data_IF_352705374665
#
_entry.id   IF_352705374665
#
_cell.length_a   1.000
_cell.length_b   1.000
_cell.length_c   1.000
_cell.angle_alpha   90.00
_cell.angle_beta   90.00
_cell.angle_gamma   90.00
#
_symmetry.space_group_name_H-M   'P 1'
#
loop_
_entity.id
_entity.type
_entity.pdbx_description
1 polymer ?
#
# COMPACT_ATOMS: atom_id res chain seq x y z
N UNK A 1 25.33 18.80 -4.73
CA UNK A 1 26.70 18.81 -3.75
C UNK A 1 26.32 17.92 -2.48
N UNK A 2 25.01 17.66 -2.62
CA UNK A 2 24.24 17.07 -1.19
C UNK A 2 25.10 16.34 -0.44
N UNK A 3 25.65 15.44 -0.72
CA UNK A 3 26.59 14.12 -0.43
C UNK A 3 27.99 14.88 0.51
N UNK A 4 28.06 15.95 -0.16
CA UNK A 4 29.14 16.37 0.62
C UNK A 4 28.78 17.25 1.94
N UNK A 5 27.91 18.01 1.86
CA UNK A 5 27.30 18.56 2.87
C UNK A 5 26.81 17.78 4.05
N UNK A 6 26.23 16.57 4.02
CA UNK A 6 25.80 15.81 4.85
C UNK A 6 27.48 15.10 5.59
N UNK A 7 28.25 14.35 4.41
CA UNK A 7 29.43 13.97 4.75
C UNK A 7 30.67 14.62 6.11
N UNK A 8 30.37 16.24 5.41
CA UNK A 8 30.94 17.38 6.33
C UNK A 8 30.09 17.55 7.66
N UNK A 9 28.79 17.48 7.62
CA UNK A 9 27.88 17.75 8.55
C UNK A 9 28.20 16.48 9.46
N UNK A 10 28.43 15.03 9.24
CA UNK A 10 28.61 14.25 9.90
C UNK A 10 30.47 13.96 10.40
N UNK A 11 30.95 14.26 9.53
CA UNK A 11 32.27 14.35 10.16
C UNK A 11 32.60 16.05 11.30
N UNK A 12 31.36 16.40 11.25
CA UNK A 12 31.65 18.09 12.67
C UNK A 12 30.98 17.19 13.64
N UNK A 13 30.09 16.17 13.59
CA UNK A 13 29.38 15.41 14.80
C UNK A 13 30.38 14.54 15.67
N UNK A 14 31.59 13.94 14.68
CA UNK A 14 32.11 13.19 14.75
C UNK A 14 33.32 13.80 15.56
N UNK A 15 33.63 14.81 14.91
CA UNK A 15 35.37 15.65 15.50
C UNK A 15 35.02 16.67 16.19
N UNK A 16 33.93 17.43 16.76
CA UNK A 16 33.67 18.26 17.38
C UNK A 16 34.29 20.05 17.06
N UNK A 17 34.31 19.87 15.56
CA UNK A 17 34.75 20.72 14.69
C UNK A 17 33.88 21.59 14.27
N UNK A 18 33.97 22.54 14.26
CA UNK A 18 32.94 23.33 13.84
C UNK A 18 32.52 23.92 12.69
N UNK A 19 31.63 23.52 11.33
CA UNK A 19 31.77 23.89 10.43
C UNK A 19 30.47 24.91 10.04
N UNK A 20 31.22 25.40 8.99
CA UNK A 20 29.84 26.80 8.20
C UNK A 20 28.81 25.69 7.10
N UNK A 21 27.70 26.20 7.31
CA UNK A 21 26.67 25.79 6.11
C UNK A 21 26.10 26.18 6.31
N UNK A 22 25.33 26.82 4.58
CA UNK A 22 24.45 27.19 4.21
C UNK A 22 23.08 27.29 4.74
N UNK A 23 21.95 28.04 5.10
CA UNK A 23 20.52 27.69 5.42
C UNK A 23 19.79 26.44 4.60
N UNK A 24 20.43 26.64 3.05
CA UNK A 24 19.73 25.63 2.21
C UNK A 24 20.11 23.90 2.87
N UNK A 25 21.42 24.64 2.83
CA UNK A 25 22.30 23.00 2.84
C UNK A 25 21.80 21.91 4.45
N UNK A 26 21.60 22.90 5.61
CA UNK A 26 20.79 22.86 6.88
C UNK A 26 19.21 21.77 6.55
N UNK A 27 18.98 22.86 6.03
CA UNK A 27 17.49 22.29 5.48
C UNK A 27 17.12 20.92 4.58
N UNK A 28 18.20 20.62 3.78
CA UNK A 28 18.65 19.13 2.92
C UNK A 28 19.27 18.32 4.05
N UNK A 29 19.81 18.51 5.03
CA UNK A 29 20.77 17.49 5.72
C UNK A 29 19.38 17.31 6.87
N UNK A 30 18.47 18.13 7.23
CA UNK A 30 17.28 17.97 8.47
C UNK A 30 16.11 16.72 7.40
N UNK A 31 15.96 17.00 6.50
CA UNK A 31 14.95 16.31 5.47
C UNK A 31 15.54 15.08 5.58
N UNK A 32 16.57 15.39 5.01
CA UNK A 32 17.21 13.80 4.65
C UNK A 32 17.38 12.75 6.33
N UNK A 33 17.40 13.26 7.42
CA UNK A 33 17.48 12.62 8.52
C UNK A 33 16.06 12.68 8.62
N UNK A 34 15.22 12.86 8.52
CA UNK A 34 13.68 13.23 8.87
C UNK A 34 13.11 11.42 7.58
N UNK A 35 13.87 11.85 6.79
CA UNK A 35 13.36 10.62 5.72
C UNK A 35 13.98 9.15 6.31
N UNK A 36 15.21 8.87 6.97
CA UNK A 36 15.59 8.21 7.34
C UNK A 36 15.21 7.81 9.00
N UNK A 37 13.86 8.70 9.02
CA UNK A 37 13.91 8.26 10.44
C UNK A 37 14.51 8.30 11.68
N UNK A 38 15.84 9.04 11.32
CA UNK A 38 16.36 9.40 12.33
C UNK A 38 16.26 11.10 13.32
N UNK A 39 14.67 11.32 13.25
CA UNK A 39 14.85 12.52 14.48
C UNK A 39 15.57 13.35 15.20
N UNK A 40 16.03 12.49 16.19
CA UNK A 40 17.03 12.84 16.78
C UNK A 40 18.63 13.65 16.26
N UNK A 41 18.57 13.38 15.27
CA UNK A 41 19.80 13.87 14.08
C UNK A 41 19.60 14.91 13.39
N UNK A 42 18.05 15.08 13.07
CA UNK A 42 17.29 16.32 11.90
C UNK A 42 17.54 17.81 13.46
N UNK A 43 17.01 17.34 14.58
CA UNK A 43 16.53 18.18 15.27
C UNK A 43 18.38 18.72 16.08
N UNK A 44 19.09 17.71 15.81
CA UNK A 44 20.55 18.23 16.25
C UNK A 44 21.10 19.56 15.17
N UNK A 45 20.75 18.57 13.66
CA UNK A 45 21.20 19.46 12.38
C UNK A 45 20.19 20.88 12.57
N UNK A 46 18.85 21.26 12.76
CA UNK A 46 17.79 22.39 13.56
C UNK A 46 18.85 23.17 13.87
N UNK A 47 18.73 22.60 14.92
CA UNK A 47 19.41 23.57 16.48
C UNK A 47 20.61 24.39 15.79
N UNK A 48 21.81 23.42 15.44
CA UNK A 48 23.08 23.93 14.85
C UNK A 48 23.12 24.68 13.56
N UNK A 49 21.67 24.70 12.62
CA UNK A 49 20.88 25.60 11.63
C UNK A 49 20.69 27.15 11.98
N UNK A 50 20.22 26.80 12.76
CA UNK A 50 19.23 28.06 13.85
C UNK A 50 20.54 28.65 14.81
N UNK A 51 21.31 28.39 15.15
CA UNK A 51 22.28 28.66 15.66
C UNK A 51 23.43 30.16 14.61
N UNK A 52 23.70 29.39 13.72
CA UNK A 52 24.35 29.71 12.55
C UNK A 52 23.55 30.78 11.70
N UNK A 53 21.97 30.51 11.45
CA UNK A 53 21.11 31.43 10.61
C UNK A 53 19.32 31.68 11.43
N UNK A 54 20.10 32.26 12.81
CA UNK A 54 18.55 33.01 13.29
C UNK A 54 17.73 33.57 12.68
N UNK A 55 17.97 34.26 11.79
CA UNK A 55 17.10 34.75 10.55
C UNK A 55 16.51 34.37 9.52
N UNK A 56 16.65 33.15 8.87
CA UNK A 56 16.38 32.25 8.34
C UNK A 56 15.25 31.73 8.64
N UNK A 57 13.85 31.64 7.81
CA UNK A 57 12.51 31.70 7.75
C UNK A 57 12.43 29.65 6.91
N UNK A 58 13.23 29.72 5.86
CA UNK A 58 13.19 28.13 5.61
C UNK A 58 13.24 26.83 6.84
N UNK A 59 14.32 27.36 7.93
CA UNK A 59 14.99 26.41 8.47
C UNK A 59 13.66 27.01 10.03
N UNK A 60 13.11 27.73 10.00
CA UNK A 60 12.10 28.36 10.65
C UNK A 60 10.44 27.30 10.50
N UNK A 61 10.48 27.17 9.35
CA UNK A 61 9.03 26.18 8.76
C UNK A 61 9.66 25.01 9.07
N UNK A 62 10.62 24.47 8.95
CA UNK A 62 11.22 23.34 9.00
C UNK A 62 10.58 22.71 10.67
N UNK A 63 11.63 24.33 11.40
CA UNK A 63 11.01 23.67 13.52
C UNK A 63 9.50 23.94 13.35
N UNK A 64 8.87 24.72 12.96
CA UNK A 64 7.27 24.56 12.55
C UNK A 64 6.78 23.25 12.28
N UNK A 65 7.54 22.71 11.49
CA UNK A 65 7.13 20.96 11.08
C UNK A 65 7.55 20.06 11.86
N UNK A 66 9.04 20.02 12.56
CA UNK A 66 9.00 19.32 13.77
C UNK A 66 8.33 19.59 14.88
N UNK A 67 7.28 20.65 15.00
CA UNK A 67 6.65 20.92 16.26
C UNK A 67 5.56 20.73 15.96
N UNK A 68 5.05 20.32 14.93
CA UNK A 68 3.37 19.65 13.88
C UNK A 68 3.90 18.48 14.16
N UNK A 69 4.96 17.62 13.91
CA UNK A 69 5.07 16.27 14.00
C UNK A 69 5.06 15.95 15.95
N UNK A 70 5.91 16.47 16.66
CA UNK A 70 6.18 16.23 18.16
C UNK A 70 5.00 16.54 19.04
N UNK A 71 3.59 17.44 18.24
CA UNK A 71 2.40 17.28 18.79
C UNK A 71 2.47 18.75 19.46
N UNK A 72 3.13 19.27 19.23
CA UNK A 72 3.34 21.10 20.03
C UNK A 72 2.76 22.22 19.10
N UNK A 73 1.24 21.98 19.06
CA UNK A 73 0.47 22.69 17.89
C UNK A 73 0.84 24.57 18.45
N UNK A 74 0.30 24.54 19.53
CA UNK A 74 0.29 25.68 20.07
C UNK A 74 1.85 26.75 20.14
N UNK A 75 2.81 25.78 19.64
CA UNK A 75 3.98 26.58 19.60
C UNK A 75 5.00 26.30 18.14
N UNK A 76 4.36 25.15 17.44
CA UNK A 76 3.92 25.92 16.00
C UNK A 76 3.11 26.70 15.30
N UNK A 77 1.92 27.26 16.33
CA UNK A 77 1.54 27.98 15.42
C UNK A 77 1.66 29.52 15.91
N UNK A 78 2.27 29.70 17.28
CA UNK A 78 3.02 31.03 17.92
C UNK A 78 3.89 30.94 16.52
N UNK A 79 4.78 30.18 16.06
CA UNK A 79 6.07 30.95 15.24
C UNK A 79 5.56 31.09 14.10
N UNK A 80 4.56 30.49 13.62
CA UNK A 80 4.08 30.52 12.12
C UNK A 80 3.10 32.22 12.02
N UNK A 81 2.42 32.36 13.36
CA UNK A 81 2.29 33.70 13.35
C UNK A 81 3.34 34.98 13.28
N UNK A 82 4.56 34.71 13.90
CA UNK A 82 5.85 35.49 13.88
C UNK A 82 6.33 35.21 12.73
N UNK A 83 6.26 34.15 11.61
CA UNK A 83 6.89 34.56 10.58
C UNK A 83 5.86 35.15 9.59
N UNK A 84 4.54 34.44 9.41
CA UNK A 84 3.50 35.57 9.21
C UNK A 84 3.24 37.14 9.23
N UNK A 85 3.77 37.82 10.17
CA UNK A 85 4.15 39.17 10.27
C UNK A 85 4.96 39.92 9.18
N UNK A 86 6.92 38.89 8.84
CA UNK A 86 7.45 38.65 8.39
C UNK A 86 7.49 38.99 6.78
N UNK A 87 6.81 37.32 6.55
CA UNK A 87 6.52 37.53 4.92
C UNK A 87 5.10 36.61 4.87
N UNK A 88 4.68 37.65 4.74
CA UNK A 88 2.98 37.61 4.67
C UNK A 88 2.21 36.26 3.47
N UNK A 89 3.57 36.49 2.29
CA UNK A 89 2.49 35.77 1.49
C UNK A 89 3.89 34.91 0.67
N UNK A 90 3.95 33.85 1.73
CA UNK A 90 4.84 32.61 1.65
C UNK A 90 4.02 31.74 2.03
N UNK A 91 3.83 31.06 1.10
CA UNK A 91 2.55 29.84 0.78
C UNK A 91 2.62 28.60 1.62
N UNK A 92 4.09 28.51 2.16
CA UNK A 92 4.34 27.36 3.19
C UNK A 92 3.57 27.66 4.41
N UNK A 93 3.90 29.08 5.16
CA UNK A 93 3.12 29.63 6.09
C UNK A 93 1.23 28.90 5.96
N UNK A 94 1.10 29.10 5.12
CA UNK A 94 -0.77 28.35 4.94
C UNK A 94 -0.76 27.05 5.12
N UNK A 95 0.06 26.51 4.48
CA UNK A 95 0.28 24.72 4.67
C UNK A 95 0.58 24.62 5.90
N UNK A 96 1.40 24.84 5.60
CA UNK A 96 1.67 24.27 8.07
C UNK A 96 0.35 24.99 8.59
N UNK A 97 -0.52 25.98 8.72
CA UNK A 97 -1.07 26.09 8.79
C UNK A 97 -2.69 25.59 9.06
N UNK A 98 -2.44 25.22 7.66
CA UNK A 98 -3.64 23.80 7.19
C UNK A 98 -3.23 22.46 7.93
N UNK A 99 -1.91 22.42 8.23
CA UNK A 99 -1.40 21.10 8.72
C UNK A 99 -1.48 20.91 10.06
N UNK A 100 -2.01 21.98 10.98
CA UNK A 100 -1.96 22.20 12.60
C UNK A 100 -3.52 21.97 12.56
N UNK A 101 -4.45 22.51 11.64
CA UNK A 101 -6.00 22.41 11.53
C UNK A 101 -6.20 21.20 11.74
N UNK A 102 -5.48 20.34 10.55
CA UNK A 102 -5.73 19.15 10.08
C UNK A 102 -5.35 18.41 11.54
N UNK A 103 -4.38 18.39 11.82
CA UNK A 103 -4.04 17.55 13.63
C UNK A 103 -4.79 17.55 14.42
N UNK A 104 -5.57 18.93 14.40
CA UNK A 104 -7.05 19.28 15.09
C UNK A 104 -8.53 18.73 14.51
N UNK A 105 -8.25 17.84 13.94
CA UNK A 105 -9.48 17.73 13.18
C UNK A 105 -10.78 18.34 12.74
N UNK A 106 -9.79 19.42 12.60
CA UNK A 106 -10.64 20.98 11.51
C UNK A 106 -10.37 20.92 10.43
N UNK A 107 -10.74 20.19 9.10
CA UNK A 107 -10.54 19.82 7.85
C UNK A 107 -11.01 20.82 7.19
N UNK A 108 -12.31 21.47 7.43
CA UNK A 108 -12.79 22.12 6.75
C UNK A 108 -11.65 23.87 6.85
N UNK A 109 -11.38 24.02 7.54
CA UNK A 109 -10.60 24.92 8.22
C UNK A 109 -8.94 24.43 7.09
N UNK A 110 -8.52 23.67 7.31
CA UNK A 110 -7.12 22.92 6.65
C UNK A 110 -7.42 23.66 5.29
N UNK A 111 -8.85 23.27 4.15
CA UNK A 111 -9.05 24.04 3.41
C UNK A 111 -9.01 25.11 3.18
N UNK A 112 -9.54 25.82 3.77
CA UNK A 112 -9.55 27.36 3.87
C UNK A 112 -8.23 27.74 3.58
N UNK A 113 -7.37 27.50 4.35
CA UNK A 113 -6.06 28.03 4.32
C UNK A 113 -4.99 27.12 3.37
N UNK A 114 -5.58 25.92 2.88
CA UNK A 114 -5.03 25.65 1.57
C UNK A 114 -5.32 26.07 0.05
N UNK A 115 -6.25 26.52 0.25
CA UNK A 115 -7.62 27.71 -0.71
C UNK A 115 -6.11 28.98 -0.61
N UNK A 116 -6.21 29.38 0.35
CA UNK A 116 -5.09 30.76 0.30
C UNK A 116 -3.83 30.33 -0.57
N UNK A 117 -3.17 29.35 0.41
CA UNK A 117 -1.70 28.38 -0.40
C UNK A 117 -2.19 28.57 -1.92
N UNK A 118 -2.59 28.41 -2.87
CA UNK A 118 -3.03 27.97 -3.97
C UNK A 118 -3.32 29.72 -4.98
N UNK A 119 -3.08 30.53 -3.90
CA UNK A 119 -3.23 31.56 -4.51
C UNK A 119 -1.66 32.63 -4.61
N UNK A 120 -0.75 31.94 -4.20
CA UNK A 120 0.63 32.44 -3.41
C UNK A 120 1.49 31.27 -4.29
N UNK A 121 1.09 30.12 -4.12
CA UNK A 121 2.27 29.11 -4.89
C UNK A 121 2.31 28.91 -6.43
N UNK A 122 3.19 28.44 -6.69
CA UNK A 122 3.25 28.21 -8.26
C UNK A 122 3.67 26.39 -8.09
N UNK A 123 3.83 25.91 -7.37
CA UNK A 123 3.30 24.80 -7.06
C UNK A 123 2.13 24.30 -6.83
N UNK A 124 1.24 23.99 -7.71
CA UNK A 124 -0.34 23.96 -7.24
C UNK A 124 -0.75 22.49 -7.25
N UNK A 125 0.39 21.45 -7.78
CA UNK A 125 -0.27 19.87 -7.48
C UNK A 125 -0.24 19.85 -6.38
N UNK A 126 0.82 20.01 -5.30
CA UNK A 126 1.33 19.33 -3.72
C UNK A 126 -0.19 19.94 -3.25
N UNK A 127 -0.36 21.30 -3.70
CA UNK A 127 -1.58 22.02 -3.26
C UNK A 127 -2.87 21.28 -2.93
N UNK A 128 -3.20 20.80 -4.66
CA UNK A 128 -3.92 20.55 -4.61
C UNK A 128 -3.96 18.70 -4.36
N UNK A 129 -3.09 18.04 -3.94
CA UNK A 129 -3.02 16.77 -3.05
C UNK A 129 -3.26 16.93 -2.14
N UNK A 130 -2.89 17.91 -1.16
CA UNK A 130 -3.26 18.35 0.43
C UNK A 130 -4.31 18.49 0.54
N UNK A 131 -5.21 18.90 -0.20
CA UNK A 131 -7.02 19.74 -0.39
C UNK A 131 -7.80 18.14 -0.53
N UNK A 132 -6.82 17.60 -1.73
CA UNK A 132 -7.79 16.42 -1.79
C UNK A 132 -7.55 15.35 -0.69
N UNK A 133 -6.51 15.42 -0.04
CA UNK A 133 -6.57 14.53 1.54
C UNK A 133 -7.67 14.53 2.68
N UNK A 134 -7.19 16.26 2.71
CA UNK A 134 -8.37 16.73 3.42
C UNK A 134 -10.06 16.42 3.24
N UNK A 135 -10.57 16.36 2.05
CA UNK A 135 -11.22 15.49 1.75
C UNK A 135 -11.71 14.56 1.93
N UNK A 136 -10.95 13.83 1.99
CA UNK A 136 -10.58 12.35 2.05
C UNK A 136 -10.97 11.88 3.07
N UNK A 137 -10.42 12.95 4.38
CA UNK A 137 -10.71 12.70 6.17
C UNK A 137 -12.02 13.25 6.41
N UNK A 138 -12.87 14.03 5.66
CA UNK A 138 -14.21 14.78 5.86
C UNK A 138 -14.81 13.29 4.83
N UNK A 139 -14.66 12.44 4.49
CA UNK A 139 -15.17 11.14 3.81
C UNK A 139 -16.05 11.86 2.70
N UNK A 140 -15.56 13.51 2.24
CA UNK A 140 -16.19 13.75 0.82
C UNK A 140 -15.13 13.29 -0.36
N UNK A 141 -15.74 11.99 -0.94
CA UNK A 141 -15.30 11.77 -2.22
C UNK A 141 -14.98 11.89 -3.94
N UNK A 142 -16.08 12.61 -3.51
CA UNK A 142 -16.40 13.35 -4.97
C UNK A 142 -15.16 14.54 -5.45
N UNK A 143 -14.88 15.40 -3.63
CA UNK A 143 -13.97 16.51 -4.10
C UNK A 143 -13.02 16.05 -3.76
N UNK A 144 -12.72 15.01 -3.21
CA UNK A 144 -11.29 14.51 -3.02
C UNK A 144 -10.63 13.79 -4.51
N UNK A 145 -11.96 13.31 -5.16
CA UNK A 145 -12.01 12.98 -6.61
C UNK A 145 -11.00 14.26 -7.36
N UNK A 146 -12.11 15.17 -7.58
CA UNK A 146 -11.92 16.61 -7.95
C UNK A 146 -10.45 16.96 -7.91
N UNK A 147 -10.10 16.68 -6.91
CA UNK A 147 -8.91 18.05 -6.19
C UNK A 147 -7.52 17.26 -7.26
N UNK A 148 -7.21 15.15 -6.21
CA UNK A 148 -6.37 14.75 -6.66
C UNK A 148 -6.45 14.81 -8.69
N UNK A 149 -7.51 15.02 -9.14
CA UNK A 149 -7.75 15.04 -10.96
C UNK A 149 -6.90 16.43 -11.09
N UNK A 150 -6.94 17.28 -10.57
CA UNK A 150 -6.20 18.72 -10.73
C UNK A 150 -4.60 18.59 -10.49
N UNK A 151 -4.55 17.98 -9.45
CA UNK A 151 -2.85 17.92 -9.26
C UNK A 151 -2.67 16.87 -10.29
N UNK A 152 -3.15 15.18 -10.93
CA UNK A 152 -2.36 15.31 -11.66
C UNK A 152 -2.63 15.25 -13.09
N UNK A 153 -3.37 17.38 -13.11
CA UNK A 153 -3.15 17.97 -14.58
C UNK A 153 -2.33 18.62 -14.38
N UNK A 154 -1.39 19.39 -13.09
CA UNK A 154 -0.04 19.85 -13.10
C UNK A 154 0.81 19.14 -13.16
N UNK A 155 1.01 17.95 -12.10
CA UNK A 155 2.34 16.99 -12.06
C UNK A 155 1.50 15.64 -12.44
N UNK A 156 1.99 15.32 -13.48
CA UNK A 156 0.63 13.99 -14.48
C UNK A 156 1.88 12.54 -14.03
N UNK A 157 2.77 12.93 -13.48
CA UNK A 157 3.93 11.84 -12.99
C UNK A 157 3.14 11.38 -11.66
N UNK A 158 2.72 12.07 -10.63
CA UNK A 158 2.31 11.49 -9.28
C UNK A 158 1.18 10.76 -9.07
N UNK A 159 2.07 9.50 -8.84
CA UNK A 159 1.43 8.50 -8.66
C UNK A 159 0.60 8.22 -7.24
N UNK A 160 0.60 8.37 -6.39
CA UNK A 160 -0.17 8.73 -5.28
C UNK A 160 -1.13 9.69 -5.34
N UNK A 161 -0.99 10.56 -6.02
CA UNK A 161 -2.83 10.95 -6.86
C UNK A 161 -3.44 10.66 -7.71
N UNK A 162 -2.68 9.47 -8.72
CA UNK A 162 -3.23 8.64 -9.52
C UNK A 162 -3.99 7.44 -8.67
N UNK A 163 -2.96 6.51 -7.49
CA UNK A 163 -3.87 5.60 -7.02
C UNK A 163 -4.84 6.57 -5.96
N UNK A 164 -4.87 7.84 -5.45
CA UNK A 164 -5.78 8.27 -4.63
C UNK A 164 -7.32 8.41 -5.70
N UNK A 165 -7.14 9.00 -7.19
CA UNK A 165 -8.39 9.18 -7.90
C UNK A 165 -9.00 7.86 -8.00
N UNK A 166 -8.36 6.76 -8.35
CA UNK A 166 -8.84 5.57 -8.83
C UNK A 166 -9.53 5.18 -7.34
N UNK A 167 -9.26 5.26 -6.54
CA UNK A 167 -9.65 4.75 -4.82
C UNK A 167 -10.64 5.59 -5.02
N UNK A 168 -11.05 7.08 -5.04
CA UNK A 168 -12.09 7.61 -5.16
C UNK A 168 -12.91 7.23 -5.85
N UNK A 169 -13.37 6.73 -7.27
CA UNK A 169 -13.67 6.13 -8.02
C UNK A 169 -14.15 4.73 -7.71
N UNK A 170 -13.23 4.20 -6.55
CA UNK A 170 -13.89 2.53 -6.41
C UNK A 170 -14.90 3.06 -5.29
N UNK A 171 -15.17 3.68 -4.29
CA UNK A 171 -15.42 3.88 -2.91
C UNK A 171 -16.76 4.58 -3.83
N UNK A 172 -16.93 5.41 -4.87
CA UNK A 172 -17.87 6.04 -5.14
C UNK A 172 -18.79 4.79 -5.97
N UNK A 173 -18.52 3.63 -5.93
CA UNK A 173 -18.91 2.95 -7.33
C UNK A 173 -19.03 3.13 -8.85
N UNK A 174 -18.14 4.08 -9.20
CA UNK A 174 -17.54 4.56 -10.30
C UNK A 174 -16.75 3.75 -11.53
N UNK A 175 -16.98 2.72 -11.57
CA UNK A 175 -16.12 1.79 -11.97
C UNK A 175 -15.37 2.02 -13.81
N UNK A 176 -16.93 2.05 -14.36
CA UNK A 176 -17.01 2.50 -15.64
C UNK A 176 -15.82 3.96 -16.21
N UNK A 177 -16.04 4.81 -15.33
CA UNK A 177 -16.06 6.32 -15.00
C UNK A 177 -14.25 6.16 -14.92
N UNK A 178 -13.90 5.64 -14.01
CA UNK A 178 -12.60 5.50 -13.81
C UNK A 178 -11.87 4.46 -14.74
N UNK A 179 -12.47 3.77 -15.21
CA UNK A 179 -11.87 2.71 -17.08
C UNK A 179 -11.71 3.94 -17.46
N UNK A 180 -12.41 5.21 -18.29
CA UNK A 180 -12.78 6.04 -18.94
C UNK A 180 -11.57 6.93 -18.30
N UNK A 181 -11.07 7.34 -17.33
CA UNK A 181 -10.63 8.46 -16.84
C UNK A 181 -8.95 7.83 -17.40
N UNK A 182 -8.68 6.19 -16.86
CA UNK A 182 -7.43 5.58 -16.72
C UNK A 182 -6.94 5.22 -18.62
N UNK A 183 -8.22 5.47 -19.30
CA UNK A 183 -7.80 5.06 -20.90
C UNK A 183 -7.29 6.64 -21.09
N UNK A 184 -8.00 7.52 -20.58
CA UNK A 184 -7.37 8.85 -21.37
C UNK A 184 -5.71 9.78 -20.47
N UNK A 185 -5.59 8.98 -19.41
CA UNK A 185 -4.91 8.73 -18.46
C UNK A 185 -3.36 8.40 -19.15
N UNK A 186 -3.39 7.07 -19.94
CA UNK A 186 -2.34 6.21 -20.46
C UNK A 186 -2.45 6.86 -21.64
N UNK A 187 -3.58 7.51 -22.60
CA UNK A 187 -3.34 7.85 -23.72
C UNK A 187 -2.13 8.79 -24.16
N UNK A 188 -2.21 9.47 -22.28
CA UNK A 188 -0.65 10.28 -22.72
C UNK A 188 0.17 10.20 -21.93
N UNK A 189 0.03 9.25 -21.49
CA UNK A 189 1.21 8.15 -20.14
C UNK A 189 1.48 7.01 -20.16
N UNK A 190 1.79 6.71 -21.66
CA UNK A 190 1.54 4.92 -22.48
C UNK A 190 2.43 4.07 -21.46
N UNK A 191 3.73 4.54 -20.73
CA UNK A 191 4.48 4.04 -20.01
C UNK A 191 4.41 4.20 -18.42
N UNK A 192 3.43 4.58 -17.87
CA UNK A 192 2.97 4.09 -16.17
C UNK A 192 2.40 2.58 -16.39
N UNK A 193 3.03 2.52 -15.77
CA UNK A 193 3.03 0.75 -15.58
C UNK A 193 2.10 0.88 -14.26
N UNK A 194 1.99 1.50 -13.40
CA UNK A 194 1.06 1.84 -12.58
C UNK A 194 -0.70 1.99 -12.79
N UNK A 195 -0.51 2.84 -13.80
CA UNK A 195 -2.36 3.05 -14.84
C UNK A 195 -2.81 1.87 -15.40
N UNK A 196 -1.61 1.25 -16.30
CA UNK A 196 -2.37 0.13 -16.42
C UNK A 196 -2.80 -0.96 -15.45
N UNK A 197 -1.76 -1.17 -14.31
CA UNK A 197 -2.39 -1.77 -12.75
C UNK A 197 -3.23 -2.08 -12.79
N UNK A 198 -3.74 -0.32 -12.49
CA UNK A 198 -4.87 0.85 -11.89
C UNK A 198 -5.90 -0.36 -13.00
N UNK A 199 -5.63 -0.24 -13.91
CA UNK A 199 -6.79 -0.29 -15.18
C UNK A 199 -7.16 -2.19 -15.27
N UNK A 200 -6.07 -2.42 -14.95
CA UNK A 200 -6.21 -4.03 -14.91
C UNK A 200 -6.97 -4.79 -13.65
N UNK A 201 -7.01 -3.66 -12.38
CA UNK A 201 -7.89 -3.74 -11.32
C UNK A 201 -9.19 -3.52 -11.33
N UNK A 202 -9.38 -2.69 -12.19
CA UNK A 202 -11.04 -2.16 -12.66
C UNK A 202 -11.46 -3.29 -13.36
N UNK A 203 -11.29 -3.78 -14.53
CA UNK A 203 -11.65 -4.79 -15.24
C UNK A 203 -11.69 -5.82 -14.86
N UNK A 204 -10.82 -6.71 -13.59
CA UNK A 204 -10.80 -7.73 -12.98
C UNK A 204 -12.05 -7.43 -12.03
N UNK A 205 -12.65 -6.34 -11.44
CA UNK A 205 -13.46 -5.67 -10.53
C UNK A 205 -14.60 -6.17 -11.09
N UNK A 206 -14.95 -5.72 -12.57
CA UNK A 206 -16.30 -5.60 -13.01
C UNK A 206 -16.37 -7.25 -14.25
N UNK A 207 -15.23 -8.15 -13.76
CA UNK A 207 -15.11 -9.52 -13.88
C UNK A 207 -14.93 -9.37 -15.31
N UNK A 208 -14.41 -8.15 -16.48
CA UNK A 208 -13.63 -8.48 -17.88
C UNK A 208 -12.28 -8.72 -17.32
N UNK A 209 -12.04 -10.35 -17.38
CA UNK A 209 -10.88 -10.73 -17.14
C UNK A 209 -9.76 -10.57 -18.11
N UNK A 210 -10.72 -10.60 -20.08
CA UNK A 210 -9.87 -10.47 -20.64
C UNK A 210 -8.86 -9.21 -20.71
N UNK A 211 -9.36 -8.01 -20.45
CA UNK A 211 -8.91 -6.61 -19.91
C UNK A 211 -8.28 -6.65 -19.21
N UNK A 212 -8.44 -7.28 -18.36
CA UNK A 212 -7.67 -7.44 -16.87
C UNK A 212 -5.90 -8.00 -17.33
N UNK A 213 -6.40 -9.09 -18.27
CA UNK A 213 -4.90 -9.85 -18.35
C UNK A 213 -3.90 -8.68 -19.09
N UNK A 214 -4.80 -8.12 -20.16
CA UNK A 214 -4.07 -7.01 -21.37
C UNK A 214 -3.44 -6.19 -20.43
N UNK A 215 -4.54 -5.37 -19.68
CA UNK A 215 -3.58 -4.56 -18.80
C UNK A 215 -2.49 -4.82 -18.15
N UNK A 216 -2.57 -5.99 -17.07
CA UNK A 216 -1.44 -6.37 -16.45
C UNK A 216 -0.19 -6.85 -16.90
N UNK A 217 -0.67 -7.00 -18.43
CA UNK A 217 0.54 -7.77 -19.76
C UNK A 217 1.76 -6.42 -19.81
N UNK A 218 0.40 -5.14 -20.47
CA UNK A 218 0.96 -3.76 -20.45
C UNK A 218 1.96 -3.40 -19.50
N UNK A 219 1.35 -3.71 -17.82
CA UNK A 219 2.31 -3.41 -16.67
C UNK A 219 3.17 -3.86 -16.67
N UNK A 220 3.49 -5.21 -16.62
CA UNK A 220 4.45 -6.05 -16.88
C UNK A 220 5.79 -6.13 -17.68
N UNK A 221 5.15 -5.72 -18.71
CA UNK A 221 6.24 -4.90 -19.83
C UNK A 221 6.86 -3.42 -19.60
N UNK A 222 6.24 -2.64 -18.88
CA UNK A 222 7.21 -1.85 -18.82
C UNK A 222 7.94 -1.83 -17.72
N UNK A 223 7.29 -2.19 -16.52
CA UNK A 223 8.32 -3.40 -15.47
C UNK A 223 8.10 -4.42 -14.91
N UNK A 224 8.99 -4.86 -15.41
CA UNK A 224 9.38 -6.67 -15.44
C UNK A 224 9.54 -7.24 -14.25
N UNK A 225 9.60 -5.78 -12.96
CA UNK A 225 9.98 -6.25 -11.75
C UNK A 225 9.05 -6.06 -10.92
N UNK A 226 7.50 -5.65 -11.62
CA UNK A 226 6.24 -5.18 -10.35
C UNK A 226 5.17 -6.58 -10.58
N UNK A 227 6.04 -7.07 -8.97
CA UNK A 227 4.81 -8.46 -8.37
C UNK A 227 4.01 -8.35 -8.43
N UNK A 228 3.20 -7.11 -8.06
CA UNK A 228 1.88 -7.00 -7.98
C UNK A 228 1.28 -7.48 -9.29
N UNK A 229 1.78 -7.07 -10.07
CA UNK A 229 1.07 -7.14 -11.49
C UNK A 229 0.90 -8.38 -12.27
N UNK A 230 1.90 -9.26 -12.03
CA UNK A 230 2.24 -10.51 -12.43
C UNK A 230 1.22 -11.53 -11.22
N UNK A 231 1.36 -10.51 -10.32
CA UNK A 231 0.30 -11.77 -9.13
C UNK A 231 -0.95 -11.53 -9.27
N UNK A 232 -1.41 -10.30 -9.93
CA UNK A 232 -2.83 -9.48 -10.00
C UNK A 232 -2.95 -10.35 -11.85
N UNK A 233 -2.04 -10.68 -12.60
CA UNK A 233 -2.10 -11.49 -14.04
C UNK A 233 -2.77 -12.93 -13.86
N UNK A 234 -2.06 -13.15 -13.05
CA UNK A 234 -2.25 -15.02 -12.77
C UNK A 234 -3.81 -15.28 -12.29
N UNK A 235 -4.07 -14.50 -11.12
CA UNK A 235 -5.62 -14.55 -10.45
C UNK A 235 -6.30 -14.26 -11.90
N UNK A 236 -6.07 -13.32 -12.61
CA UNK A 236 -7.41 -13.05 -13.80
C UNK A 236 -6.95 -14.31 -15.12
N UNK A 237 -6.18 -14.77 -15.21
CA UNK A 237 -5.74 -15.96 -16.04
C UNK A 237 -6.81 -17.58 -15.49
N UNK A 238 -6.43 -17.64 -14.06
CA UNK A 238 -7.38 -18.51 -13.38
C UNK A 238 -9.10 -18.28 -13.64
N UNK A 239 -9.29 -17.25 -13.43
CA UNK A 239 -10.49 -16.79 -13.80
C UNK A 239 -11.20 -17.24 -15.37
N UNK A 240 -10.12 -17.32 -16.13
CA UNK A 240 -10.33 -17.54 -17.95
C UNK A 240 -10.14 -19.07 -17.92
N UNK A 241 -9.78 -19.83 -17.09
CA UNK A 241 -9.31 -21.13 -16.92
C UNK A 241 -7.89 -21.33 -17.68
N UNK A 242 -6.93 -20.15 -17.95
CA UNK A 242 -5.96 -20.40 -18.61
C UNK A 242 -4.84 -20.94 -17.40
N UNK A 243 -4.61 -22.17 -16.94
CA UNK A 243 -4.08 -22.23 -15.98
C UNK A 243 -2.33 -22.43 -16.17
N UNK A 244 -2.03 -22.64 -17.43
CA UNK A 244 -0.68 -22.64 -17.71
C UNK A 244 0.03 -21.80 -17.38
N UNK A 245 -0.55 -20.80 -18.10
CA UNK A 245 -0.38 -19.20 -18.19
C UNK A 245 -0.33 -18.33 -16.65
N UNK A 246 -1.50 -18.85 -16.30
CA UNK A 246 -1.19 -18.45 -14.97
C UNK A 246 -0.33 -18.82 -13.88
N UNK A 247 0.62 -20.64 -14.27
CA UNK A 247 1.67 -20.89 -13.59
C UNK A 247 2.90 -19.97 -14.19
N UNK A 248 3.11 -19.32 -14.55
CA UNK A 248 4.11 -18.87 -15.55
C UNK A 248 4.35 -17.93 -14.66
N UNK A 249 2.79 -17.04 -14.58
CA UNK A 249 2.77 -15.53 -14.11
C UNK A 249 3.17 -15.32 -12.57
N UNK A 250 2.98 -16.51 -12.17
CA UNK A 250 2.96 -16.62 -10.35
C UNK A 250 4.54 -17.07 -10.41
N UNK A 251 5.02 -17.76 -11.30
CA UNK A 251 6.48 -18.44 -11.00
C UNK A 251 7.45 -16.96 -11.22
N UNK A 252 7.21 -16.35 -12.11
CA UNK A 252 7.59 -14.90 -12.05
C UNK A 252 7.89 -13.96 -10.39
N UNK A 253 6.76 -14.06 -9.99
CA UNK A 253 6.65 -13.26 -8.96
C UNK A 253 7.59 -14.33 -7.75
N UNK A 254 7.53 -15.57 -8.28
CA UNK A 254 8.60 -16.19 -6.96
C UNK A 254 10.56 -15.71 -7.70
N UNK A 255 10.39 -15.62 -8.75
CA UNK A 255 11.60 -15.63 -8.87
C UNK A 255 12.27 -13.93 -8.92
N UNK A 256 11.34 -12.59 -9.05
CA UNK A 256 11.71 -11.96 -8.55
C UNK A 256 11.69 -11.54 -7.18
N UNK A 257 11.05 -12.11 -5.96
CA UNK A 257 11.08 -12.27 -4.54
C UNK A 257 11.27 -13.48 -4.15
N UNK A 258 11.80 -14.00 -2.78
CA UNK A 258 11.45 -15.20 -2.17
C UNK A 258 9.81 -15.81 -2.17
N UNK A 259 10.19 -17.27 -2.20
CA UNK A 259 8.61 -17.85 -2.60
C UNK A 259 7.89 -17.46 -1.62
N UNK A 260 6.80 -16.41 -2.02
CA UNK A 260 5.64 -16.36 -0.79
C UNK A 260 4.72 -17.36 -0.94
N UNK A 261 4.17 -18.17 0.09
CA UNK A 261 3.32 -19.34 0.26
C UNK A 261 2.10 -18.92 -0.57
N UNK A 262 1.65 -17.90 -0.49
CA UNK A 262 0.65 -17.42 -1.30
C UNK A 262 0.23 -17.63 -2.90
N UNK A 263 1.78 -17.48 -3.57
CA UNK A 263 2.08 -17.86 -4.73
C UNK A 263 2.42 -19.39 -5.30
N UNK A 264 3.00 -19.95 -4.05
CA UNK A 264 2.95 -21.45 -3.92
C UNK A 264 1.58 -22.42 -4.34
N UNK A 265 1.07 -21.40 -2.74
CA UNK A 265 -0.49 -22.30 -3.29
C UNK A 265 -1.40 -22.00 -4.33
N UNK A 266 -0.93 -21.36 -5.20
CA UNK A 266 -2.09 -20.88 -6.62
C UNK A 266 -1.49 -21.70 -7.79
N UNK A 267 0.01 -21.85 -7.61
CA UNK A 267 0.52 -22.89 -8.28
C UNK A 267 0.00 -24.08 -8.09
N UNK A 268 -0.03 -24.12 -6.87
CA UNK A 268 -0.57 -26.05 -6.60
C UNK A 268 -2.20 -25.97 -7.10
N UNK A 269 -3.39 -25.09 -7.20
CA UNK A 269 -4.22 -24.86 -7.18
C UNK A 269 -4.54 -25.12 -8.92
N UNK A 270 -3.72 -24.48 -9.60
CA UNK A 270 -3.71 -24.52 -11.12
C UNK A 270 -3.40 -26.26 -11.46
N UNK A 271 -2.16 -26.86 -10.89
CA UNK A 271 -1.48 -27.76 -11.29
C UNK A 271 -2.83 -28.92 -11.52
N UNK A 272 -3.64 -28.45 -9.72
CA UNK A 272 -4.93 -29.24 -9.23
C UNK A 272 -5.77 -29.46 -10.63
N UNK A 273 -6.21 -28.04 -11.14
CA UNK A 273 -7.57 -28.11 -12.10
C UNK A 273 -7.07 -28.48 -13.43
N UNK A 274 -5.40 -28.00 -13.93
CA UNK A 274 -5.03 -29.53 -14.92
C UNK A 274 -4.76 -30.82 -14.49
N UNK A 275 -5.09 -31.18 -13.70
CA UNK A 275 -5.17 -32.44 -13.44
C UNK A 275 -3.74 -33.25 -13.25
N UNK A 276 -2.68 -32.52 -13.09
CA UNK A 276 -1.80 -33.03 -12.78
C UNK A 276 -1.25 -32.76 -11.05
N UNK A 277 -1.68 -34.06 -10.67
CA UNK A 277 -1.70 -34.43 -9.31
C UNK A 277 -0.79 -34.11 -8.71
N UNK A 278 0.22 -34.98 -9.19
CA UNK A 278 1.41 -35.02 -8.53
C UNK A 278 2.19 -33.70 -8.44
N UNK A 279 2.61 -32.73 -9.46
CA UNK A 279 3.18 -31.11 -9.74
C UNK A 279 1.79 -30.18 -8.16
N UNK A 280 0.66 -30.34 -8.33
CA UNK A 280 -0.37 -30.07 -7.08
C UNK A 280 -0.20 -30.64 -6.08
N UNK A 281 0.26 -31.53 -5.67
CA UNK A 281 0.62 -31.99 -4.12
C UNK A 281 2.21 -31.06 -3.73
N UNK A 282 2.97 -31.41 -4.40
CA UNK A 282 4.48 -30.95 -4.79
C UNK A 282 4.42 -29.49 -4.04
N UNK A 283 3.58 -28.62 -4.40
CA UNK A 283 3.38 -27.00 -4.77
C UNK A 283 2.85 -26.91 -2.99
N UNK A 284 1.46 -27.81 -2.94
CA UNK A 284 1.25 -27.65 -1.51
C UNK A 284 1.98 -28.36 -0.07
N UNK A 285 2.91 -28.99 -0.54
CA UNK A 285 3.90 -29.12 0.68
C UNK A 285 4.86 -28.40 0.62
N UNK A 286 5.35 -27.51 -0.09
CA UNK A 286 6.37 -26.62 -0.18
C UNK A 286 5.23 -25.54 0.22
N UNK A 287 4.33 -24.68 0.11
CA UNK A 287 3.55 -23.90 0.59
C UNK A 287 3.00 -24.06 2.25
N UNK A 288 3.23 -25.43 2.42
CA UNK A 288 3.36 -25.64 4.22
C UNK A 288 4.66 -26.14 4.55
N UNK A 289 5.75 -25.68 3.86
CA UNK A 289 6.97 -25.79 4.55
C UNK A 289 7.17 -24.65 4.33
N UNK A 290 6.97 -23.24 3.62
CA UNK A 290 7.32 -21.77 3.99
C UNK A 290 6.90 -21.60 4.69
N UNK A 291 5.57 -21.52 4.97
CA UNK A 291 4.34 -20.90 5.80
C UNK A 291 3.18 -22.40 6.46
N UNK A 292 4.32 -22.74 7.45
CA UNK A 292 3.21 -23.70 8.49
C UNK A 292 2.08 -23.00 8.94
N UNK A 293 2.01 -21.99 9.04
CA UNK A 293 0.57 -20.98 9.93
C UNK A 293 -0.03 -20.82 8.78
N UNK A 294 0.01 -20.93 8.02
CA UNK A 294 -1.08 -20.53 6.28
C UNK A 294 -1.94 -21.93 7.04
N UNK A 295 -2.84 -21.95 6.93
CA UNK A 295 -4.20 -22.94 7.19
C UNK A 295 -4.47 -23.30 5.87
N UNK A 296 -4.64 -22.24 5.31
CA UNK A 296 -5.45 -22.38 3.77
C UNK A 296 -4.17 -23.88 3.00
N UNK A 297 -3.25 -23.65 3.21
CA UNK A 297 -2.06 -24.90 2.78
C UNK A 297 -2.75 -26.22 3.10
N UNK A 298 -2.79 -25.86 4.71
CA UNK A 298 -3.02 -27.67 4.96
C UNK A 298 -4.40 -27.96 4.51
N UNK A 299 -5.43 -27.08 4.24
CA UNK A 299 -6.98 -27.38 3.70
C UNK A 299 -6.73 -27.71 2.52
N UNK A 300 -5.66 -26.95 1.49
CA UNK A 300 -5.65 -27.37 -0.30
C UNK A 300 -5.04 -29.12 0.24
N UNK A 301 -3.70 -29.67 0.73
CA UNK A 301 -3.86 -31.04 1.16
C UNK A 301 -5.07 -31.71 1.57
N UNK A 302 -6.33 -31.56 2.70
CA UNK A 302 -6.95 -32.19 3.03
C UNK A 302 -7.57 -32.42 1.91
N UNK A 303 -8.18 -31.66 1.53
CA UNK A 303 -9.21 -31.52 -0.04
C UNK A 303 -8.80 -32.18 -1.09
N UNK A 304 -6.99 -32.08 -1.59
CA UNK A 304 -6.59 -32.87 -2.30
C UNK A 304 -6.74 -34.42 -2.05
N UNK A 305 -6.40 -35.16 -0.54
CA UNK A 305 -6.40 -35.94 0.25
C UNK A 305 -8.04 -36.77 0.15
N UNK A 306 -9.07 -35.54 0.42
CA UNK A 306 -10.29 -36.46 -0.13
C UNK A 306 -10.93 -36.78 -1.18
N UNK A 307 -10.42 -35.89 -2.26
CA UNK A 307 -10.58 -36.47 -3.61
C UNK A 307 -9.92 -37.76 -3.85
N UNK A 308 -9.16 -37.96 -3.20
CA UNK A 308 -7.78 -39.27 -3.86
C UNK A 308 -8.74 -40.83 -2.64
N UNK A 309 -9.79 -40.15 -2.15
CA UNK A 309 -10.80 -41.18 -0.69
C UNK A 309 -9.68 -41.54 -0.35
N UNK A 310 -8.78 -40.58 -0.01
CA UNK A 310 -7.59 -40.99 1.44
C UNK A 310 -7.81 -40.30 2.90
N UNK A 311 -9.15 -40.74 3.36
CA UNK A 311 -9.74 -39.94 4.53
C UNK A 311 -8.75 -40.45 5.30
N UNK A 312 -8.28 -40.94 5.74
CA UNK A 312 -7.23 -41.07 6.62
C UNK A 312 -5.76 -39.95 6.97
N UNK A 313 -5.64 -39.56 6.02
CA UNK A 313 -4.40 -38.45 5.54
C UNK A 313 -5.28 -37.53 5.79
N UNK A 314 -6.28 -37.03 4.85
CA UNK A 314 -7.45 -36.00 5.09
C UNK A 314 -7.75 -35.83 6.46
N UNK A 315 -7.63 -36.68 7.15
CA UNK A 315 -8.32 -36.34 8.93
C UNK A 315 -6.58 -35.86 8.97
N UNK A 316 -5.88 -36.54 9.32
CA UNK A 316 -4.22 -35.76 9.45
C UNK A 316 -4.33 -34.25 9.29
N UNK A 317 -4.69 -33.98 7.78
CA UNK A 317 -3.89 -32.47 7.52
C UNK A 317 -4.98 -31.66 7.81
N UNK A 318 -6.15 -32.13 8.11
CA UNK A 318 -7.63 -31.13 8.70
C UNK A 318 -7.31 -30.73 9.98
N UNK A 319 -6.68 -31.48 10.85
CA UNK A 319 -6.33 -31.30 11.96
C UNK A 319 -5.02 -30.30 12.25
N UNK A 320 -4.54 -30.64 11.09
CA UNK A 320 -3.37 -29.40 11.35
C UNK A 320 -3.84 -27.85 10.44
N UNK A 321 -4.78 -28.08 9.98
CA UNK A 321 -5.65 -26.59 9.99
C UNK A 321 -6.49 -26.13 11.32
N UNK A 322 -7.14 -27.01 11.85
CA UNK A 322 -7.71 -26.60 12.86
C UNK A 322 -7.19 -25.90 13.78
N UNK A 323 -5.48 -27.08 14.36
CA UNK A 323 -4.83 -26.23 15.52
C UNK A 323 -4.50 -25.04 14.71
N UNK A 324 -4.31 -24.24 13.68
CA UNK A 324 -4.00 -23.04 13.61
C UNK A 324 -5.40 -21.75 13.88
N UNK A 325 -6.43 -22.16 13.03
CA UNK A 325 -7.83 -21.96 13.22
C UNK A 325 -8.85 -22.89 13.85
N UNK A 326 -8.87 -22.89 14.91
CA UNK A 326 -10.09 -23.60 15.76
C UNK A 326 -11.31 -22.92 15.79
N UNK A 327 -11.61 -22.13 14.92
CA UNK A 327 -12.88 -21.20 14.92
C UNK A 327 -13.68 -21.35 13.65
N UNK A 328 -13.11 -21.90 12.95
CA UNK A 328 -13.81 -22.21 11.62
C UNK A 328 -14.35 -22.97 10.87
N UNK A 329 -15.41 -22.51 10.93
CA UNK A 329 -16.56 -23.56 10.81
C UNK A 329 -16.56 -24.34 9.34
N UNK A 330 -15.89 -23.99 8.43
CA UNK A 330 -15.95 -24.74 7.46
C UNK A 330 -14.78 -25.60 7.54
N UNK A 331 -13.86 -25.51 8.25
CA UNK A 331 -12.66 -26.61 8.90
C UNK A 331 -13.45 -27.47 9.81
N UNK A 332 -14.32 -27.43 10.26
CA UNK A 332 -15.13 -28.17 11.30
C UNK A 332 -16.29 -29.18 10.09
N UNK A 333 -16.79 -28.38 9.46
CA UNK A 333 -17.51 -29.16 8.43
C UNK A 333 -16.89 -30.41 7.55
N UNK A 334 -15.34 -29.87 7.33
CA UNK A 334 -14.44 -30.69 6.80
C UNK A 334 -14.39 -31.98 7.85
N UNK A 335 -14.08 -31.65 8.69
CA UNK A 335 -13.36 -32.57 9.92
C UNK A 335 -14.49 -33.69 10.12
N UNK A 336 -15.47 -33.10 10.11
CA UNK A 336 -16.87 -34.05 10.49
C UNK A 336 -17.17 -35.08 8.81
N UNK A 337 -17.14 -34.08 8.08
CA UNK A 337 -17.56 -34.83 6.75
C UNK A 337 -15.99 -36.34 6.55
N UNK A 338 -15.06 -35.77 6.71
CA UNK A 338 -13.98 -36.91 6.96
C UNK A 338 -13.86 -37.95 7.76
N UNK A 339 -14.51 -37.97 8.83
CA UNK A 339 -14.62 -38.68 10.26
C UNK A 339 -16.25 -39.26 9.68
N UNK A 340 -17.36 -38.77 9.11
CA UNK A 340 -18.35 -39.89 8.88
C UNK A 340 -18.05 -40.76 7.43
N UNK A 341 -17.14 -40.61 6.66
CA UNK A 341 -16.26 -41.56 5.60
C UNK A 341 -15.84 -42.19 6.28
N UNK A 342 -15.16 -41.98 7.27
CA UNK A 342 -14.21 -43.03 7.89
C UNK A 342 -15.05 -43.76 9.38
N UNK A 343 -16.26 -43.83 9.17
CA UNK A 343 -17.10 -44.46 10.08
C UNK A 343 -17.18 -44.10 11.97
N UNK A 344 -16.42 -43.02 11.83
CA UNK A 344 -16.42 -42.43 13.10
C UNK A 344 -17.52 -41.27 13.34
N UNK A 345 -18.73 -41.97 13.85
CA UNK A 345 -19.96 -41.15 14.19
C UNK A 345 -20.00 -40.40 15.11
N UNK A 346 -18.88 -40.64 16.58
CA UNK A 346 -19.10 -40.12 17.51
C UNK A 346 -18.37 -38.47 17.01
N UNK A 347 -17.03 -38.64 16.88
CA UNK A 347 -16.28 -37.61 15.84
C UNK A 347 -16.75 -36.86 14.53
N UNK A 348 -17.41 -37.44 13.89
CA UNK A 348 -18.41 -36.68 13.09
C UNK A 348 -19.56 -35.32 13.84
N UNK A 349 -20.43 -36.23 14.49
CA UNK A 349 -21.47 -35.36 15.18
C UNK A 349 -20.56 -34.23 16.15
N UNK A 350 -19.29 -34.38 16.13
CA UNK A 350 -18.84 -33.86 17.72
C UNK A 350 -18.59 -32.44 16.56
N UNK A 351 -17.57 -32.60 15.36
CA UNK A 351 -17.23 -31.70 14.30
C UNK A 351 -18.53 -30.55 13.76
N UNK A 352 -19.45 -31.74 13.55
CA UNK A 352 -21.20 -30.57 13.33
C UNK A 352 -21.24 -29.79 13.99
N UNK A 353 -21.22 -30.41 15.17
CA UNK A 353 -21.71 -29.59 16.79
C UNK A 353 -20.52 -28.04 16.74
N UNK A 354 -19.44 -28.58 16.51
CA UNK A 354 -18.52 -27.20 16.64
C UNK A 354 -18.91 -26.49 15.49
N UNK A 355 -19.31 -26.58 14.24
CA UNK A 355 -19.17 -25.90 13.38
C UNK A 355 -20.26 -25.27 13.04
N UNK A 356 -21.06 -25.75 13.48
CA UNK A 356 -22.88 -24.63 14.27
C UNK A 356 -22.40 -23.89 15.39
N UNK A 357 -21.89 -24.29 16.38
CA UNK A 357 -21.48 -23.38 17.50
C UNK A 357 -20.66 -22.10 16.80
N UNK A 358 -19.34 -22.45 16.00
CA UNK A 358 -18.72 -21.15 15.16
C UNK A 358 -19.24 -20.64 13.99
N UNK A 359 -20.69 -20.90 13.55
CA UNK A 359 -21.59 -20.63 12.20
C UNK A 359 -22.63 -19.44 12.38
N UNK A 360 -22.51 -18.73 13.88
CA UNK A 360 -23.66 -17.93 14.80
C UNK A 360 -22.07 -16.43 14.15
#
# INVERSE_FOLDING_TARGET
DYNLSLSKFESMLKTNKVFFFDSEEFEEIILHYLDMGKANLAKKALKLGLEQHPKSTGLKLVQVEMLIYDDKLEQAEKLLNELYAIEPTNEEIFIQKANIYSKRDQHEKAVEFLEQALTLTDDYADVYNLIGMEYLFMDNLEKAKENFIKCLEEDFEDQSALYNVVYCFEFLDQNLEAIEYLKTYIDRNPYSEIAWHQSGRLYYGIKDYENAVRAFEFSTYIDDEFIGAFMEKGKALERLKRYDEAIESYNRTIELDDPTSYALLRIGKCYEKLGNKNEALNYFNKTVHEDPLLDKGWIAITDFYVRQKNHQKALYYVNKALAIDDQNKLYWKRYASINKELNNFEEAEYGYKKAVEYGD
#
